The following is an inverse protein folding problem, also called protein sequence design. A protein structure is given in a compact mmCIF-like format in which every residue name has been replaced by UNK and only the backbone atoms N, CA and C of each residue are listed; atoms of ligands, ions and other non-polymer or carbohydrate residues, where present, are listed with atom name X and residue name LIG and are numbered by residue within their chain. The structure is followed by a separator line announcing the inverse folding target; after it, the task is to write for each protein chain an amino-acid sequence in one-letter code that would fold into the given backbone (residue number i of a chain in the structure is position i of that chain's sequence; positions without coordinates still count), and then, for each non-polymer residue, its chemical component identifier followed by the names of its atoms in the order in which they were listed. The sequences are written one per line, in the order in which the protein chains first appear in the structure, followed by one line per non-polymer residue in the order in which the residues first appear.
data_IF_387813549518
#
_entry.id   IF_387813549518
#
_cell.length_a   1.000
_cell.length_b   1.000
_cell.length_c   1.000
_cell.angle_alpha   90.00
_cell.angle_beta   90.00
_cell.angle_gamma   90.00
#
_symmetry.space_group_name_H-M   'P 1'
#
loop_
_entity.id
_entity.type
_entity.pdbx_description
1 polymer ?
#
# COMPACT_ATOMS: atom_id res chain seq x y z
N UNK A 1 17.49 0.92 -18.36
CA UNK A 1 16.47 -0.39 -18.08
C UNK A 1 16.10 -0.50 -19.61
N UNK A 2 15.76 -1.42 -19.76
CA UNK A 2 14.62 -1.93 -21.31
C UNK A 2 13.65 -3.08 -20.21
N UNK A 3 12.61 -2.59 -21.08
CA UNK A 3 11.20 -3.63 -21.18
C UNK A 3 11.02 -3.81 -22.20
N UNK A 4 11.23 -5.18 -22.65
CA UNK A 4 10.57 -5.86 -23.60
C UNK A 4 8.90 -6.24 -23.85
N UNK A 5 8.22 -6.34 -24.49
CA UNK A 5 6.92 -7.50 -24.68
C UNK A 5 6.30 -8.23 -25.79
N UNK A 6 6.28 -8.83 -25.98
CA UNK A 6 5.58 -10.01 -26.99
C UNK A 6 3.78 -10.03 -26.66
N UNK A 7 3.29 -9.82 -27.73
CA UNK A 7 2.09 -10.22 -27.61
C UNK A 7 1.54 -11.02 -29.26
N UNK A 8 0.74 -11.95 -29.07
CA UNK A 8 0.21 -12.68 -30.26
C UNK A 8 -1.14 -12.93 -30.63
N UNK A 9 -1.55 -12.61 -31.96
CA UNK A 9 -3.01 -12.52 -32.03
C UNK A 9 -3.22 -13.29 -33.50
N UNK A 10 -4.47 -13.84 -33.30
CA UNK A 10 -4.71 -15.06 -34.19
C UNK A 10 -4.38 -14.77 -36.12
N UNK A 11 -4.09 -13.17 -36.34
CA UNK A 11 -3.53 -12.80 -37.53
C UNK A 11 -1.94 -12.59 -37.30
N UNK A 12 -1.64 -12.90 -37.96
CA UNK A 12 0.15 -12.79 -37.72
C UNK A 12 0.86 -10.58 -38.07
N UNK A 13 0.55 -10.07 -37.09
CA UNK A 13 1.12 -8.80 -36.90
C UNK A 13 1.53 -8.45 -35.51
N UNK A 14 2.65 -8.95 -35.52
CA UNK A 14 3.57 -8.75 -33.77
C UNK A 14 3.60 -7.29 -33.88
N UNK A 15 3.24 -6.24 -33.38
CA UNK A 15 3.56 -5.08 -32.51
C UNK A 15 4.70 -5.16 -31.63
N UNK A 16 5.76 -5.00 -32.07
CA UNK A 16 6.99 -4.38 -30.94
C UNK A 16 7.20 -3.37 -30.33
N UNK A 17 6.74 -2.97 -29.24
CA UNK A 17 6.71 -1.70 -28.68
C UNK A 17 7.86 -1.27 -27.56
N UNK A 18 9.49 -0.89 -27.83
CA UNK A 18 10.55 -0.88 -26.69
C UNK A 18 10.01 0.48 -26.16
N UNK A 19 10.42 0.63 -24.93
CA UNK A 19 10.13 1.94 -24.36
C UNK A 19 11.58 1.68 -23.63
N UNK A 20 11.84 2.84 -24.07
CA UNK A 20 13.40 3.06 -23.45
C UNK A 20 13.53 4.46 -22.65
N UNK A 21 13.86 4.42 -20.66
CA UNK A 21 13.19 5.48 -20.51
C UNK A 21 14.55 5.02 -19.04
N UNK A 22 15.04 6.42 -18.32
CA UNK A 22 15.95 6.66 -17.38
C UNK A 22 15.44 6.98 -16.28
N UNK A 23 15.55 5.96 -15.24
CA UNK A 23 15.14 6.38 -14.07
C UNK A 23 16.22 6.46 -12.85
N UNK A 24 16.47 7.25 -11.81
CA UNK A 24 17.41 7.97 -10.95
C UNK A 24 16.77 8.05 -9.69
N UNK A 25 17.58 8.22 -8.62
CA UNK A 25 17.06 8.13 -7.27
C UNK A 25 18.47 9.31 -6.87
N UNK A 26 17.93 10.09 -6.05
CA UNK A 26 19.08 10.99 -5.13
C UNK A 26 18.96 11.16 -3.46
N UNK A 27 19.28 10.79 -2.94
CA UNK A 27 18.85 10.92 -1.24
C UNK A 27 20.57 11.40 -0.47
N UNK A 28 20.39 12.39 0.16
CA UNK A 28 21.20 13.15 1.15
C UNK A 28 20.92 12.56 2.56
N UNK A 29 21.69 11.87 3.04
CA UNK A 29 21.96 11.54 4.51
C UNK A 29 22.80 12.35 5.28
N UNK A 30 22.19 12.22 6.53
CA UNK A 30 23.12 13.36 7.51
C UNK A 30 22.77 13.08 9.15
N UNK A 31 24.28 12.30 9.54
CA UNK A 31 23.95 11.76 11.47
C UNK A 31 24.12 12.76 11.79
N UNK A 32 22.95 12.95 12.94
CA UNK A 32 22.80 14.30 13.40
C UNK A 32 23.72 14.07 14.76
N UNK A 33 23.44 13.12 15.26
CA UNK A 33 24.42 12.27 16.59
C UNK A 33 24.24 10.97 16.38
N UNK A 34 25.74 9.89 16.92
CA UNK A 34 25.92 8.96 16.63
C UNK A 34 24.77 7.93 16.78
N UNK A 35 23.72 8.12 17.04
CA UNK A 35 22.56 7.10 17.40
C UNK A 35 21.07 7.71 16.40
N UNK A 36 21.33 8.90 15.71
CA UNK A 36 20.39 9.63 14.77
C UNK A 36 20.39 10.26 13.81
N UNK A 37 19.89 9.43 13.04
CA UNK A 37 20.03 9.70 11.06
C UNK A 37 19.26 10.34 10.63
N UNK A 38 19.56 11.96 9.65
CA UNK A 38 18.29 12.47 8.98
C UNK A 38 18.91 11.60 7.68
N UNK A 39 17.58 11.82 6.55
CA UNK A 39 17.79 11.75 5.26
C UNK A 39 16.78 12.50 4.08
N UNK A 40 16.62 12.63 3.14
CA UNK A 40 15.72 13.28 2.09
C UNK A 40 16.28 12.24 1.00
N UNK A 41 15.04 11.90 0.64
CA UNK A 41 15.10 11.29 -1.28
C UNK A 41 14.50 11.69 -2.39
N UNK A 42 14.68 11.93 -3.33
CA UNK A 42 14.19 11.94 -4.35
C UNK A 42 14.20 10.45 -5.48
N UNK A 43 12.85 9.90 -6.00
CA UNK A 43 13.53 8.83 -6.91
C UNK A 43 12.22 9.09 -8.10
N UNK A 44 12.56 8.68 -9.09
CA UNK A 44 11.60 8.54 -10.11
C UNK A 44 11.44 7.45 -10.48
N UNK A 45 10.51 7.13 -11.09
CA UNK A 45 10.31 5.49 -11.71
C UNK A 45 9.20 5.42 -13.09
N UNK A 46 9.11 4.34 -13.48
CA UNK A 46 8.00 3.88 -14.64
C UNK A 46 7.32 2.90 -14.78
N UNK A 47 6.39 2.93 -14.71
CA UNK A 47 5.33 1.49 -14.97
C UNK A 47 4.69 1.34 -16.05
N UNK A 48 4.81 0.12 -16.43
CA UNK A 48 3.03 -0.16 -17.53
C UNK A 48 2.11 0.54 -16.72
N UNK A 49 0.87 0.45 -17.68
CA UNK A 49 0.04 1.65 -16.71
C UNK A 49 -1.35 -0.12 -16.47
N UNK A 50 -1.96 0.21 -15.43
CA UNK A 50 -2.74 -0.19 -14.52
C UNK A 50 -3.16 -1.55 -15.30
N UNK A 51 -3.75 -1.84 -16.48
CA UNK A 51 -4.81 -2.61 -17.18
C UNK A 51 -3.81 -3.07 -18.33
N UNK A 52 -2.49 -3.57 -18.48
CA UNK A 52 -2.10 -4.26 -19.52
C UNK A 52 -2.77 -5.17 -20.38
N UNK A 53 -3.48 -6.25 -19.78
CA UNK A 53 -4.01 -7.52 -20.29
C UNK A 53 -5.30 -7.21 -20.77
N UNK A 54 -5.58 -5.85 -20.58
CA UNK A 54 -7.14 -5.52 -21.63
C UNK A 54 -6.78 -4.37 -23.19
N UNK A 55 -5.66 -4.23 -22.83
CA UNK A 55 -5.26 -3.28 -23.99
C UNK A 55 -5.87 -3.89 -25.38
N UNK A 56 -6.34 -3.36 -26.22
CA UNK A 56 -6.26 -3.64 -27.80
C UNK A 56 -5.57 -3.57 -28.80
N UNK A 57 -4.57 -4.02 -29.58
CA UNK A 57 -3.44 -3.93 -30.09
C UNK A 57 -3.23 -2.52 -30.47
N UNK A 58 -4.30 -1.77 -30.46
CA UNK A 58 -4.39 -0.13 -31.10
C UNK A 58 -3.84 0.71 -29.95
N UNK A 59 -3.59 -0.04 -28.54
CA UNK A 59 -3.47 0.80 -27.08
C UNK A 59 -2.15 0.59 -26.55
N UNK A 60 -1.54 -0.60 -27.29
CA UNK A 60 0.07 -0.36 -26.90
C UNK A 60 1.07 0.79 -27.31
N UNK A 61 0.56 1.70 -27.74
CA UNK A 61 1.58 2.75 -28.24
C UNK A 61 1.39 3.86 -26.77
N UNK A 62 0.44 3.53 -25.75
CA UNK A 62 0.19 4.28 -24.55
C UNK A 62 1.46 4.46 -23.68
N UNK A 63 2.01 5.69 -23.17
CA UNK A 63 2.85 6.31 -22.63
C UNK A 63 3.06 5.36 -21.32
N UNK A 64 4.47 4.72 -20.73
CA UNK A 64 3.89 4.33 -19.24
C UNK A 64 3.76 5.21 -18.50
N UNK A 65 3.27 5.28 -17.06
CA UNK A 65 3.07 5.68 -16.00
C UNK A 65 4.19 6.25 -15.33
N UNK A 66 4.69 7.73 -15.14
CA UNK A 66 5.59 8.08 -14.69
C UNK A 66 5.13 8.15 -13.32
N UNK A 67 6.17 7.62 -12.41
CA UNK A 67 5.84 7.60 -10.74
C UNK A 67 7.35 9.02 -10.48
N UNK A 68 6.56 9.73 -9.31
CA UNK A 68 7.75 10.92 -8.65
C UNK A 68 7.67 10.25 -7.13
N UNK A 69 8.69 10.50 -6.20
CA UNK A 69 8.62 10.05 -4.99
C UNK A 69 9.40 11.51 -4.21
N UNK A 70 9.07 11.94 -3.79
CA UNK A 70 9.87 12.73 -2.50
C UNK A 70 9.21 12.35 -1.25
N UNK A 71 10.56 11.82 -0.18
CA UNK A 71 10.30 10.93 1.38
C UNK A 71 11.40 12.57 1.72
N UNK A 72 11.10 12.17 3.24
CA UNK A 72 12.00 13.11 4.14
C UNK A 72 11.79 12.18 5.23
N UNK A 73 12.98 11.54 6.26
CA UNK A 73 12.89 10.87 7.42
C UNK A 73 13.98 10.85 8.22
N UNK A 74 13.84 10.55 9.22
CA UNK A 74 14.72 10.37 10.83
C UNK A 74 14.18 8.88 11.18
N UNK A 75 15.62 8.42 10.80
CA UNK A 75 16.14 7.12 11.66
C UNK A 75 16.56 7.18 12.90
N UNK A 76 16.73 6.20 14.29
CA UNK A 76 17.22 6.66 15.38
C UNK A 76 17.08 5.42 16.17
N UNK A 77 18.99 4.99 16.71
CA UNK A 77 18.34 4.01 17.75
C UNK A 77 18.23 4.48 19.32
N UNK A 78 17.79 3.95 20.00
CA UNK A 78 18.03 4.12 21.70
C UNK A 78 18.11 3.18 22.74
N UNK A 79 18.01 3.40 23.82
CA UNK A 79 18.47 2.32 24.87
C UNK A 79 19.29 1.77 24.70
N UNK A 80 20.49 2.05 24.44
CA UNK A 80 21.80 1.45 23.99
C UNK A 80 21.43 0.49 22.98
N UNK A 81 20.98 0.62 21.97
CA UNK A 81 20.68 -0.02 20.83
C UNK A 81 19.69 -1.12 20.93
N UNK A 82 18.89 -1.04 21.95
CA UNK A 82 17.77 -2.16 22.09
C UNK A 82 16.26 -1.52 21.58
N UNK A 83 16.11 -0.22 20.96
CA UNK A 83 15.30 0.32 20.70
C UNK A 83 15.69 1.07 18.93
N UNK A 84 14.60 0.55 18.39
CA UNK A 84 15.24 1.57 16.40
C UNK A 84 13.19 2.12 16.26
N UNK A 85 13.79 3.30 15.60
CA UNK A 85 12.55 3.86 15.02
C UNK A 85 12.92 4.58 14.13
N UNK A 86 12.10 4.83 12.94
CA UNK A 86 11.72 5.35 11.91
C UNK A 86 10.27 6.41 11.51
N UNK A 87 10.87 7.36 11.31
CA UNK A 87 9.50 8.45 11.03
C UNK A 87 9.55 8.83 9.34
N UNK A 88 9.10 8.72 8.72
CA UNK A 88 9.61 9.29 7.46
C UNK A 88 7.58 9.97 6.72
N UNK A 89 7.96 11.14 6.47
CA UNK A 89 7.22 11.79 5.23
C UNK A 89 7.44 12.14 3.88
N UNK A 90 6.09 11.41 3.21
CA UNK A 90 6.28 10.78 1.45
C UNK A 90 4.96 11.83 1.20
N UNK A 91 5.52 11.87 -0.30
CA UNK A 91 4.70 12.48 -1.31
C UNK A 91 5.14 11.89 -2.83
N UNK A 92 4.22 10.50 -3.01
CA UNK A 92 4.15 9.74 -4.34
C UNK A 92 3.11 10.34 -5.42
N UNK A 93 3.71 10.91 -6.51
CA UNK A 93 2.97 11.43 -8.12
C UNK A 93 3.05 9.95 -8.48
N UNK A 94 1.79 9.71 -8.97
CA UNK A 94 2.15 9.02 -10.93
C UNK A 94 1.13 9.89 -11.34
N UNK A 95 1.95 10.20 -12.70
CA UNK A 95 1.26 10.58 -13.71
C UNK A 95 1.01 9.63 -15.09
N UNK A 96 0.44 10.07 -16.11
CA UNK A 96 0.03 9.25 -17.60
C UNK A 96 -1.19 7.89 -16.69
N UNK A 97 -1.94 8.08 -15.80
CA UNK A 97 -2.43 7.34 -15.64
C UNK A 97 -3.54 6.84 -16.53
N UNK A 98 -4.17 5.42 -16.83
CA UNK A 98 -4.83 4.90 -18.13
C UNK A 98 -5.98 5.46 -17.06
N UNK A 99 -6.86 6.15 -17.94
CA UNK A 99 -8.04 6.43 -17.79
C UNK A 99 -9.36 6.04 -19.20
N UNK A 100 -10.59 5.51 -18.92
CA UNK A 100 -11.49 5.29 -20.27
C UNK A 100 -11.30 6.71 -21.15
N UNK A 101 -11.67 6.42 -22.29
CA UNK A 101 -11.74 7.53 -23.07
C UNK A 101 -13.27 7.85 -23.09
N UNK A 102 -13.36 9.64 -22.89
CA UNK A 102 -14.97 10.11 -23.03
C UNK A 102 -15.93 9.59 -23.87
N UNK A 103 -15.30 9.98 -25.32
CA UNK A 103 -15.54 9.81 -26.66
C UNK A 103 -16.09 8.33 -27.53
N UNK A 104 -15.07 7.16 -27.11
CA UNK A 104 -14.55 5.79 -27.22
C UNK A 104 -14.58 5.26 -26.11
N UNK A 105 -15.57 4.81 -25.04
CA UNK A 105 -15.27 3.91 -23.95
C UNK A 105 -14.88 2.84 -23.83
N UNK A 106 -14.27 2.00 -24.79
CA UNK A 106 -13.71 0.96 -25.10
C UNK A 106 -12.10 0.91 -25.20
N UNK A 107 -12.31 2.74 -25.32
CA UNK A 107 -10.50 2.59 -25.34
C UNK A 107 -9.77 3.88 -23.77
N UNK A 108 -8.50 3.49 -23.78
CA UNK A 108 -7.77 4.59 -22.37
C UNK A 108 -7.18 5.76 -23.03
N UNK A 109 -6.75 6.52 -22.37
CA UNK A 109 -6.26 7.82 -22.70
C UNK A 109 -4.93 7.79 -21.49
N UNK A 110 -3.92 7.45 -21.70
CA UNK A 110 -2.92 8.17 -20.72
C UNK A 110 -2.71 9.40 -19.73
N UNK A 111 -3.78 9.97 -19.15
CA UNK A 111 -4.16 11.66 -18.90
C UNK A 111 -4.03 11.59 -17.53
N UNK A 112 -4.22 10.42 -16.69
CA UNK A 112 -4.93 10.72 -15.46
C UNK A 112 -3.69 10.82 -14.68
N UNK A 113 -3.84 11.33 -13.38
CA UNK A 113 -3.37 11.46 -12.18
C UNK A 113 -3.26 11.33 -10.79
N UNK A 114 -2.51 10.64 -10.36
CA UNK A 114 -2.88 10.50 -8.70
C UNK A 114 -1.40 11.04 -7.71
N UNK A 115 -2.02 11.38 -6.36
CA UNK A 115 -0.74 12.43 -5.34
C UNK A 115 -1.28 10.80 -4.02
N UNK A 116 -0.34 10.51 -3.44
CA UNK A 116 -0.36 9.77 -2.38
C UNK A 116 0.63 10.48 -1.40
N UNK A 117 0.04 10.99 -0.49
CA UNK A 117 0.85 11.62 0.68
C UNK A 117 0.51 11.05 2.16
N UNK A 118 1.85 11.05 2.84
CA UNK A 118 1.11 9.89 3.93
C UNK A 118 2.22 10.12 4.97
N UNK A 119 2.68 9.86 6.17
CA UNK A 119 3.21 9.59 6.88
C UNK A 119 3.54 7.92 7.50
N UNK A 120 4.61 7.50 7.80
CA UNK A 120 5.18 6.26 8.01
C UNK A 120 5.99 5.95 9.14
N UNK A 121 5.69 5.19 10.29
CA UNK A 121 6.09 5.24 11.74
C UNK A 121 6.62 3.87 11.92
N UNK A 122 7.89 3.60 12.26
CA UNK A 122 8.27 2.13 12.05
C UNK A 122 8.76 1.90 13.66
N UNK A 123 8.99 0.78 14.94
CA UNK A 123 9.48 0.84 16.21
C UNK A 123 9.96 -0.45 15.97
N UNK A 124 10.96 -0.68 16.54
CA UNK A 124 11.22 -2.27 17.08
C UNK A 124 12.13 -2.29 18.74
N UNK A 125 11.44 -2.82 19.51
CA UNK A 125 11.97 -2.60 20.91
C UNK A 125 12.22 -4.10 21.84
N UNK A 126 13.45 -4.41 21.81
CA UNK A 126 13.65 -5.33 22.43
C UNK A 126 14.69 -5.19 24.22
N UNK A 127 13.82 -4.79 24.67
CA UNK A 127 14.38 -4.00 25.87
C UNK A 127 15.60 -5.04 27.38
N UNK A 128 14.88 -6.64 26.89
CA UNK A 128 15.88 -7.50 27.44
C UNK A 128 15.67 -8.75 26.44
N UNK A 129 16.46 -10.20 26.97
CA UNK A 129 16.04 -10.95 26.09
C UNK A 129 14.83 -11.92 25.93
N UNK A 130 13.62 -11.37 27.08
CA UNK A 130 12.75 -12.09 26.61
C UNK A 130 11.05 -11.17 26.02
N UNK A 131 11.21 -10.07 26.01
CA UNK A 131 10.57 -9.16 24.85
C UNK A 131 11.04 -9.05 23.61
N UNK A 132 10.42 -8.86 22.68
CA UNK A 132 10.83 -8.03 21.13
C UNK A 132 9.20 -7.35 21.18
N UNK A 133 9.26 -6.08 20.68
CA UNK A 133 7.78 -5.56 19.96
C UNK A 133 8.25 -4.99 18.66
N UNK A 134 7.28 -5.08 18.41
CA UNK A 134 7.51 -4.32 17.02
C UNK A 134 5.92 -3.52 16.13
N UNK A 135 6.28 -2.20 15.83
CA UNK A 135 4.75 -1.47 15.39
C UNK A 135 5.43 -0.83 14.50
N UNK A 136 4.17 -0.79 13.63
CA UNK A 136 4.54 -0.05 12.41
C UNK A 136 2.98 0.43 12.05
N UNK A 137 2.75 2.09 11.62
CA UNK A 137 1.90 2.72 11.41
C UNK A 137 1.86 3.52 9.83
N UNK A 138 0.85 3.39 9.27
CA UNK A 138 1.39 4.07 8.15
C UNK A 138 -0.46 5.12 7.74
N UNK A 139 -0.29 6.74 7.92
CA UNK A 139 -1.32 7.49 7.46
C UNK A 139 -1.22 7.67 5.42
N UNK A 140 -2.17 7.25 5.22
CA UNK A 140 -2.26 7.32 3.25
C UNK A 140 -3.03 8.06 3.00
N UNK A 141 -3.59 9.60 2.45
CA UNK A 141 -4.30 10.70 2.11
C UNK A 141 -3.55 10.53 -0.13
N UNK A 142 -4.18 9.60 -0.47
CA UNK A 142 -4.24 8.79 -1.69
C UNK A 142 -5.25 9.69 -2.24
N UNK A 143 -5.23 10.55 -3.60
CA UNK A 143 -6.34 11.19 -4.40
C UNK A 143 -6.26 11.18 -5.72
N UNK A 144 -6.86 10.95 -6.41
CA UNK A 144 -7.15 11.09 -8.13
C UNK A 144 -6.78 12.94 -8.04
N UNK A 145 -5.62 13.44 -8.71
CA UNK A 145 -5.61 14.69 -8.62
C UNK A 145 -6.31 14.69 -10.33
N UNK A 146 -6.50 14.21 -11.12
CA UNK A 146 -6.83 14.04 -12.29
C UNK A 146 -7.59 12.81 -12.69
N UNK A 147 -8.92 12.37 -13.01
CA UNK A 147 -9.36 11.18 -13.40
C UNK A 147 -10.89 11.14 -13.96
N UNK A 148 -10.87 10.98 -15.01
CA UNK A 148 -12.34 10.44 -15.91
C UNK A 148 -12.93 9.36 -15.93
N UNK A 149 -13.53 8.90 -16.07
CA UNK A 149 -14.11 7.56 -15.56
C UNK A 149 -15.49 6.92 -15.62
N UNK A 150 -16.19 5.71 -15.13
CA UNK A 150 -17.08 5.24 -15.27
C UNK A 150 -18.23 4.94 -16.66
N UNK A 151 -19.36 4.78 -16.62
CA UNK A 151 -20.25 4.57 -17.16
C UNK A 151 -21.76 5.23 -16.92
N UNK A 152 -22.27 6.67 -17.57
CA UNK A 152 -21.16 7.29 -18.13
C UNK A 152 -19.94 7.73 -17.64
N UNK A 153 -19.24 8.64 -18.48
CA UNK A 153 -17.65 9.13 -18.02
C UNK A 153 -18.24 10.42 -17.32
N UNK A 154 -17.61 10.59 -15.91
CA UNK A 154 -17.75 11.50 -15.21
C UNK A 154 -16.54 11.82 -14.42
N UNK A 155 -16.36 12.77 -13.81
CA UNK A 155 -14.80 13.32 -13.08
C UNK A 155 -14.71 12.40 -11.55
N UNK A 156 -13.72 12.02 -11.48
CA UNK A 156 -13.25 11.18 -10.22
C UNK A 156 -12.20 11.83 -9.58
N UNK A 157 -11.77 13.33 -10.00
CA UNK A 157 -11.12 13.87 -9.12
C UNK A 157 -11.33 14.45 -7.92
N UNK A 158 -10.24 14.67 -6.89
CA UNK A 158 -10.34 14.32 -5.49
C UNK A 158 -11.15 12.93 -4.91
N UNK A 159 -11.71 12.16 -5.62
CA UNK A 159 -12.25 10.67 -5.36
C UNK A 159 -10.72 10.31 -4.40
N UNK A 160 -10.86 8.84 -3.71
CA UNK A 160 -9.69 7.78 -2.91
C UNK A 160 -9.70 7.01 -4.02
N UNK A 161 -8.34 6.76 -4.55
CA UNK A 161 -8.31 5.55 -4.88
C UNK A 161 -8.31 4.19 -4.53
N UNK A 162 -9.13 3.16 -5.81
CA UNK A 162 -9.99 2.03 -4.95
C UNK A 162 -8.57 1.26 -4.00
N UNK A 163 -9.00 0.73 -3.24
CA UNK A 163 -8.45 -0.30 -2.05
C UNK A 163 -7.54 0.05 -1.34
N UNK A 164 -7.09 1.44 -1.41
CA UNK A 164 -6.22 2.30 -0.90
C UNK A 164 -7.03 2.75 0.98
N UNK A 165 -6.68 2.08 1.94
CA UNK A 165 -6.75 2.24 3.31
C UNK A 165 -6.41 3.86 3.44
N UNK A 166 -6.47 4.79 4.08
CA UNK A 166 -5.91 5.91 4.97
C UNK A 166 -5.15 5.49 6.06
N UNK A 167 -5.91 4.90 6.80
CA UNK A 167 -4.58 4.14 8.20
C UNK A 167 -4.61 2.90 7.97
N UNK A 168 -3.20 2.34 8.32
CA UNK A 168 -2.93 1.01 8.35
C UNK A 168 -1.79 0.46 9.45
N UNK A 169 -2.16 -0.19 10.35
CA UNK A 169 -1.31 -0.17 11.63
C UNK A 169 -0.62 -1.78 12.04
N UNK A 170 0.08 -2.29 12.05
CA UNK A 170 0.71 -3.60 13.13
C UNK A 170 1.12 -3.46 14.26
N UNK A 171 1.05 -4.41 15.57
CA UNK A 171 1.47 -4.14 16.47
C UNK A 171 1.89 -6.20 16.84
N UNK A 172 3.20 -6.11 17.13
CA UNK A 172 3.48 -7.42 17.21
C UNK A 172 4.14 -7.42 18.56
N UNK A 173 3.95 -8.34 19.44
CA UNK A 173 4.82 -8.35 21.08
C UNK A 173 5.31 -10.22 21.10
N UNK A 174 6.26 -10.52 21.06
CA UNK A 174 6.62 -11.74 21.44
C UNK A 174 7.37 -11.84 23.03
N UNK A 175 7.06 -12.54 23.70
CA UNK A 175 7.48 -12.55 24.95
C UNK A 175 7.91 -14.17 24.94
N UNK A 176 8.82 -14.72 25.22
CA UNK A 176 9.89 -16.18 26.23
C UNK A 176 10.28 -15.99 27.17
N UNK A 177 9.03 -16.60 27.95
CA UNK A 177 9.64 -16.74 29.48
C UNK A 177 10.62 -17.39 29.53
N UNK A 178 10.90 -18.53 28.65
CA UNK A 178 11.80 -18.93 29.02
C UNK A 178 13.05 -19.10 27.48
N UNK A 179 13.95 -19.51 27.56
CA UNK A 179 14.97 -19.55 26.50
C UNK A 179 14.03 -20.40 25.23
N UNK A 180 13.76 -21.88 25.32
CA UNK A 180 12.73 -22.44 24.41
C UNK A 180 11.21 -21.81 23.85
N UNK A 181 10.70 -21.31 24.91
CA UNK A 181 9.47 -21.25 24.22
C UNK A 181 9.10 -19.54 24.35
N UNK A 182 8.56 -19.52 23.37
CA UNK A 182 8.27 -18.06 22.97
C UNK A 182 6.79 -18.16 22.64
N UNK A 183 5.71 -16.66 22.70
CA UNK A 183 4.69 -16.31 22.55
C UNK A 183 4.56 -14.97 21.53
N UNK A 184 3.81 -15.26 20.81
CA UNK A 184 3.32 -14.01 19.67
C UNK A 184 2.29 -13.44 19.72
N UNK A 185 1.95 -12.38 19.72
CA UNK A 185 0.55 -11.67 19.47
C UNK A 185 0.87 -10.72 18.82
N UNK A 186 0.56 -10.36 17.27
CA UNK A 186 0.19 -9.72 16.65
C UNK A 186 -1.14 -9.17 16.38
N UNK A 187 -1.63 -7.46 16.02
CA UNK A 187 -2.56 -7.26 15.54
C UNK A 187 -2.06 -5.77 14.70
N UNK A 188 -3.44 -6.50 13.49
CA UNK A 188 -3.25 -5.74 12.36
C UNK A 188 -4.36 -5.07 12.22
N UNK A 189 -4.38 -3.75 12.25
CA UNK A 189 -5.70 -2.58 11.66
C UNK A 189 -5.34 -2.17 10.35
N UNK A 190 -6.59 -2.49 9.30
CA UNK A 190 -6.94 -1.86 8.22
C UNK A 190 -8.39 -0.88 8.03
N UNK A 191 -8.01 0.59 7.86
CA UNK A 191 -8.77 1.06 7.74
C UNK A 191 -9.89 1.21 6.52
N UNK A 192 -10.81 1.46 6.50
CA UNK A 192 -11.78 1.19 5.38
C UNK A 192 -11.37 1.66 4.02
N UNK A 193 -11.56 1.62 3.26
CA UNK A 193 -11.22 1.88 1.37
C UNK A 193 -12.41 1.49 0.40
N UNK A 194 -12.68 1.90 -0.91
CA UNK A 194 -13.16 1.37 -1.87
C UNK A 194 -13.23 0.68 -2.42
N UNK A 195 -14.12 -0.68 -3.10
CA UNK A 195 -13.90 -0.68 -3.78
C UNK A 195 -14.10 -0.67 -5.77
N UNK A 196 -14.27 1.00 -5.47
CA UNK A 196 -14.35 1.42 -6.77
C UNK A 196 -13.39 3.06 -6.95
N UNK A 197 -13.49 3.63 -7.93
CA UNK A 197 -13.11 5.18 -8.19
C UNK A 197 -14.07 5.82 -7.96
N UNK A 198 -15.34 5.47 -8.00
CA UNK A 198 -16.22 6.95 -7.84
C UNK A 198 -17.01 6.90 -6.30
N UNK A 199 -16.35 6.20 -5.26
CA UNK A 199 -16.28 5.79 -4.19
C UNK A 199 -17.43 5.86 -3.82
N UNK A 200 -18.27 4.67 -4.42
CA UNK A 200 -19.73 4.57 -3.87
C UNK A 200 -19.75 3.03 -3.24
N UNK A 201 -18.69 2.08 -3.07
CA UNK A 201 -18.81 0.89 -2.44
C UNK A 201 -17.51 1.13 -1.79
N UNK A 202 -18.06 1.09 -0.45
CA UNK A 202 -17.22 1.11 1.08
C UNK A 202 -16.84 -0.66 1.28
N UNK A 203 -15.85 -0.70 1.52
CA UNK A 203 -15.21 -1.97 2.01
C UNK A 203 -14.81 -1.54 3.52
N UNK A 204 -15.46 -2.07 4.28
CA UNK A 204 -15.55 -1.71 5.99
C UNK A 204 -13.87 -2.03 6.55
N UNK A 205 -13.19 -1.00 7.75
CA UNK A 205 -12.04 -1.23 8.37
C UNK A 205 -12.23 -2.75 8.93
N UNK A 206 -11.02 -3.74 9.06
CA UNK A 206 -10.73 -4.69 9.51
C UNK A 206 -9.69 -4.77 11.04
N UNK A 207 -9.84 -5.28 11.74
CA UNK A 207 -8.80 -5.84 12.54
C UNK A 207 -8.84 -7.39 12.79
N UNK A 208 -7.41 -7.84 12.48
CA UNK A 208 -7.08 -8.84 12.66
C UNK A 208 -6.44 -9.20 14.30
N UNK A 209 -6.19 -10.68 14.77
CA UNK A 209 -5.39 -10.72 16.17
C UNK A 209 -4.99 -11.97 15.64
N UNK A 210 -3.22 -12.23 15.77
CA UNK A 210 -3.02 -13.60 15.53
C UNK A 210 -2.34 -13.88 16.72
N UNK A 211 -2.63 -15.41 17.32
CA UNK A 211 -1.29 -15.88 18.54
C UNK A 211 -0.96 -16.98 17.98
N UNK A 212 0.52 -17.02 18.34
CA UNK A 212 1.19 -18.12 18.02
C UNK A 212 2.10 -18.74 19.38
N UNK A 213 2.81 -19.72 19.47
CA UNK A 213 3.44 -20.59 20.06
C UNK A 213 4.22 -21.26 19.93
N UNK A 214 5.91 -20.77 19.82
CA UNK A 214 6.91 -21.53 19.35
C UNK A 214 7.43 -22.46 20.42
N UNK A 215 7.91 -23.72 20.29
CA UNK A 215 8.97 -24.22 21.35
C UNK A 215 10.18 -25.58 20.54
N UNK A 216 11.08 -25.01 21.14
CA UNK A 216 12.40 -25.00 20.78
C UNK A 216 12.77 -27.04 21.70
N UNK A 217 12.23 -27.85 20.90
CA UNK A 217 12.91 -28.93 21.20
C UNK A 217 13.99 -29.67 21.37
N UNK A 218 15.07 -29.59 20.68
CA UNK A 218 16.19 -29.37 20.18
C UNK A 218 17.05 -28.20 20.16
N UNK A 219 18.83 -28.03 19.77
CA UNK A 219 18.94 -26.71 19.49
C UNK A 219 18.57 -26.38 17.83
N UNK A 220 17.90 -27.60 17.13
CA UNK A 220 17.89 -27.42 15.76
C UNK A 220 16.10 -27.77 15.31
N UNK A 221 15.45 -27.78 16.02
CA UNK A 221 14.00 -28.61 16.26
C UNK A 221 13.31 -27.94 16.65
N UNK A 222 12.50 -26.96 16.42
CA UNK A 222 11.31 -26.14 16.76
C UNK A 222 10.06 -26.56 16.43
N UNK A 223 8.79 -26.38 16.98
CA UNK A 223 7.96 -27.33 16.99
C UNK A 223 6.42 -26.18 17.30
N UNK A 224 5.62 -25.30 16.80
CA UNK A 224 4.23 -23.97 16.65
C UNK A 224 3.60 -24.25 16.12
N UNK A 225 2.36 -23.60 16.93
CA UNK A 225 1.53 -23.36 15.86
C UNK A 225 0.89 -21.85 16.41
N UNK A 226 -0.37 -21.51 14.86
CA UNK A 226 -0.69 -20.32 15.12
C UNK A 226 -2.15 -20.02 15.20
N UNK A 227 -2.78 -19.37 15.29
CA UNK A 227 -4.59 -19.23 15.49
C UNK A 227 -4.41 -17.72 14.95
N UNK A 228 -5.34 -17.38 13.82
CA UNK A 228 -5.70 -16.23 13.36
C UNK A 228 -6.79 -16.03 13.39
N UNK A 229 -7.59 -14.86 14.38
CA UNK A 229 -8.94 -14.50 14.07
C UNK A 229 -9.02 -12.68 13.41
N UNK A 230 -9.84 -12.95 12.36
CA UNK A 230 -10.62 -11.36 12.10
C UNK A 230 -11.49 -10.78 12.57
N UNK A 231 -11.51 -9.66 12.71
CA UNK A 231 -13.22 -8.50 13.16
C UNK A 231 -13.36 -7.83 12.58
N UNK A 232 -14.39 -7.71 11.87
CA UNK A 232 -14.69 -6.39 10.72
C UNK A 232 -15.54 -5.52 11.88
N UNK A 233 -15.52 -4.11 12.10
CA UNK A 233 -15.99 -3.15 12.12
C UNK A 233 -16.54 -2.98 11.34
N UNK A 234 -18.06 -3.11 11.68
CA UNK A 234 -18.85 -2.83 10.92
C UNK A 234 -19.73 -1.47 11.50
N UNK A 235 -18.73 -0.04 11.00
CA UNK A 235 -19.57 1.01 11.46
C UNK A 235 -20.96 1.83 10.62
N UNK A 236 -21.90 1.32 10.79
CA UNK A 236 -22.88 1.76 10.16
C UNK A 236 -23.38 3.47 10.67
N UNK A 237 -22.88 3.91 10.02
CA UNK A 237 -23.24 6.07 10.23
C UNK A 237 -24.97 6.00 10.22
N UNK A 238 -24.93 6.74 10.72
CA UNK A 238 -27.15 6.87 11.10
C UNK A 238 -27.30 7.58 9.61
N UNK A 239 -28.28 6.97 9.05
CA UNK A 239 -29.05 7.15 8.26
C UNK A 239 -29.71 8.75 8.19
N UNK A 240 -29.08 9.80 7.74
CA UNK A 240 -29.72 11.20 7.83
C UNK A 240 -30.57 11.43 6.99
N UNK A 241 -31.18 10.63 6.33
CA UNK A 241 -31.98 11.09 5.24
C UNK A 241 -32.87 10.42 5.31
N UNK A 242 -34.26 10.57 4.90
CA UNK A 242 -35.11 9.61 4.73
C UNK A 242 -35.62 9.52 2.76
N UNK A 243 -35.13 8.30 3.14
CA UNK A 243 -34.92 7.57 1.70
C UNK A 243 -34.60 6.47 1.22
N UNK A 244 -33.27 6.10 1.75
CA UNK A 244 -32.01 5.64 1.49
C UNK A 244 -32.26 4.30 2.15
N UNK A 245 -32.33 2.96 1.29
CA UNK A 245 -32.86 1.75 2.16
C UNK A 245 -30.91 1.42 3.13
N UNK A 246 -31.06 1.03 4.21
CA UNK A 246 -30.19 0.54 4.65
C UNK A 246 -29.55 -0.60 4.53
N UNK A 247 -29.07 -1.58 3.82
CA UNK A 247 -28.82 -2.63 3.88
C UNK A 247 -27.13 -3.01 4.29
N UNK A 248 -27.21 -2.99 5.72
CA UNK A 248 -26.04 -3.41 6.29
C UNK A 248 -25.61 -5.06 6.66
N UNK A 249 -25.63 -5.96 4.90
CA UNK A 249 -24.97 -7.11 5.50
C UNK A 249 -23.66 -7.64 6.09
N UNK A 250 -24.04 -7.75 7.12
CA UNK A 250 -22.55 -8.52 7.89
C UNK A 250 -22.03 -10.07 7.58
N UNK A 251 -21.32 -10.50 7.39
CA UNK A 251 -21.07 -11.83 7.42
C UNK A 251 -19.56 -11.99 8.31
N UNK A 252 -19.83 -13.08 9.52
CA UNK A 252 -18.53 -13.22 9.73
C UNK A 252 -18.20 -14.42 9.07
N UNK A 253 -16.47 -14.58 9.08
CA UNK A 253 -16.16 -15.69 8.14
C UNK A 253 -15.09 -16.28 9.48
#
# INVERSE_FOLDING_TARGET
MQMDWHFQSPQEETHEHTYVFSVWSLGPSYALTDNLNIYANYTTGQEPGNDLFFLSPAQTSLPLTRVRQWEIGAKGQFWDNKGEATLALYELRKDNLFVPNAQQPDTLNAVGRQTSRGVELSLMLRPNWQWELAANAAYTHARYDEYRGGSPVGSYNGNRPAYIPDWTANLTARYKPTQQLGLTSSLRYVGSSYNDDANQRKMPAYTTLDLAADYQLTPVVDVGGSHQKRHQSTLCLPADLPGSGADCAVADL
#
